data_IF_860292970707
#
_entry.id   IF_860292970707
#
_cell.length_a   1.000
_cell.length_b   1.000
_cell.length_c   1.000
_cell.angle_alpha   90.00
_cell.angle_beta   90.00
_cell.angle_gamma   90.00
#
_symmetry.space_group_name_H-M   'P 1'
#
loop_
_entity.id
_entity.type
_entity.pdbx_description
1 polymer ?
#
# COMPACT_ATOMS: atom_id res chain seq x y z
N UNK A 1 29.91 -26.37 -0.62
CA UNK A 1 29.22 -24.65 -0.90
C UNK A 1 28.51 -24.68 -1.72
N UNK A 2 28.07 -25.32 -2.69
CA UNK A 2 26.98 -25.51 -3.63
C UNK A 2 25.78 -25.65 -2.85
N UNK A 3 25.80 -26.80 -2.31
CA UNK A 3 24.19 -26.95 -1.43
C UNK A 3 23.93 -25.85 -0.31
N UNK A 4 24.97 -25.58 0.19
CA UNK A 4 24.47 -23.94 1.20
C UNK A 4 23.74 -22.65 0.07
N UNK A 5 24.33 -22.75 -0.53
CA UNK A 5 23.83 -21.44 -1.64
C UNK A 5 22.59 -21.69 -2.27
N UNK A 6 21.75 -22.87 -2.39
CA UNK A 6 21.07 -23.05 -2.80
C UNK A 6 19.62 -23.59 -1.93
N UNK A 7 20.26 -24.21 -0.82
CA UNK A 7 19.48 -23.95 0.54
C UNK A 7 19.05 -22.29 0.98
N UNK A 8 19.84 -21.55 1.02
CA UNK A 8 19.62 -20.36 1.75
C UNK A 8 18.43 -19.60 0.27
N UNK A 9 18.89 -19.89 -0.84
CA UNK A 9 18.33 -19.22 -2.27
C UNK A 9 16.34 -19.89 -1.91
N UNK A 10 16.25 -21.04 -1.66
CA UNK A 10 15.55 -21.61 -1.72
C UNK A 10 14.59 -21.21 -0.13
N UNK A 11 15.00 -21.07 1.06
CA UNK A 11 14.93 -20.77 1.67
C UNK A 11 14.11 -19.00 1.90
N UNK A 12 15.19 -18.34 0.90
CA UNK A 12 14.35 -16.98 1.34
C UNK A 12 13.72 -16.54 0.06
N UNK A 13 13.73 -17.09 -0.87
CA UNK A 13 12.24 -17.30 -1.75
C UNK A 13 10.60 -17.65 -1.07
N UNK A 14 10.76 -18.99 -0.22
CA UNK A 14 10.24 -18.98 0.69
C UNK A 14 9.19 -18.45 1.90
N UNK A 15 10.24 -18.18 1.71
CA UNK A 15 10.18 -16.49 3.34
C UNK A 15 9.38 -15.11 2.42
N UNK A 16 9.85 -15.14 1.48
CA UNK A 16 9.51 -13.96 0.75
C UNK A 16 8.33 -13.50 0.12
N UNK A 17 8.19 -15.26 -0.73
CA UNK A 17 6.61 -15.47 -1.00
C UNK A 17 5.56 -15.60 -0.21
N UNK A 18 5.61 -16.24 0.93
CA UNK A 18 4.85 -15.98 2.37
C UNK A 18 4.36 -14.25 2.87
N UNK A 19 5.49 -13.67 2.74
CA UNK A 19 5.07 -12.23 3.53
C UNK A 19 4.53 -11.91 2.25
N UNK A 20 4.70 -12.29 0.52
CA UNK A 20 3.99 -11.68 -0.31
C UNK A 20 2.57 -12.05 -0.52
N UNK A 21 2.48 -13.20 0.45
CA UNK A 21 0.91 -13.85 0.64
C UNK A 21 0.00 -13.07 1.96
N UNK A 22 0.72 -12.63 2.95
CA UNK A 22 0.31 -11.73 3.96
C UNK A 22 -0.31 -10.61 3.22
N UNK A 23 0.68 -9.93 2.60
CA UNK A 23 0.35 -8.49 1.57
C UNK A 23 -0.76 -8.70 0.95
N UNK A 24 -1.29 -9.86 0.25
CA UNK A 24 -2.40 -9.64 -0.44
C UNK A 24 -3.27 -9.95 -0.04
N UNK A 25 -3.47 -10.69 1.22
CA UNK A 25 -4.40 -11.00 2.34
C UNK A 25 -4.93 -9.54 3.10
N UNK A 26 -4.11 -8.91 3.56
CA UNK A 26 -4.10 -7.34 3.81
C UNK A 26 -5.16 -6.48 2.67
N UNK A 27 -4.32 -6.38 1.32
CA UNK A 27 -4.82 -5.61 0.32
C UNK A 27 -6.45 -6.47 -0.21
N UNK A 28 -6.97 -7.57 -0.03
CA UNK A 28 -8.16 -7.90 -0.41
C UNK A 28 -8.70 -7.43 1.07
N UNK A 29 -8.39 -7.54 2.00
CA UNK A 29 -9.38 -7.15 3.58
C UNK A 29 -9.39 -5.71 3.16
N UNK A 30 -8.93 -5.00 2.88
CA UNK A 30 -9.38 -3.37 2.55
C UNK A 30 -9.86 -3.45 1.22
N UNK A 31 -9.87 -4.07 0.49
CA UNK A 31 -10.48 -3.61 -0.71
C UNK A 31 -12.49 -4.55 -0.42
N UNK A 32 -12.15 -5.72 0.37
CA UNK A 32 -13.41 -6.49 0.95
C UNK A 32 -14.42 -5.02 1.73
N UNK A 33 -13.40 -4.15 2.48
CA UNK A 33 -14.39 -3.36 3.60
C UNK A 33 -14.47 -2.31 2.88
N UNK A 34 -13.85 -1.66 2.02
CA UNK A 34 -13.66 -0.54 1.44
C UNK A 34 -14.18 -0.46 -0.25
N UNK A 35 -14.40 -1.19 -0.77
CA UNK A 35 -14.57 -1.15 -1.76
C UNK A 35 -14.07 -0.12 -3.06
N UNK A 36 -12.87 0.48 -2.72
CA UNK A 36 -12.09 1.54 -3.54
C UNK A 36 -11.00 1.14 -4.44
N UNK A 37 -11.13 1.59 -5.78
CA UNK A 37 -10.24 1.24 -6.63
C UNK A 37 -8.86 1.08 -6.41
N UNK A 38 -8.15 2.41 -5.42
CA UNK A 38 -6.91 2.09 -5.19
C UNK A 38 -6.69 0.65 -3.87
N UNK A 39 -7.67 0.36 -3.39
CA UNK A 39 -7.42 -1.28 -3.15
C UNK A 39 -7.28 -2.58 -3.90
N UNK A 40 -7.85 -1.86 -4.99
CA UNK A 40 -8.28 -3.34 -6.45
C UNK A 40 -6.67 -3.22 -6.78
N UNK A 41 -6.40 -1.69 -6.73
CA UNK A 41 -4.37 -1.80 -7.68
C UNK A 41 -3.49 -2.52 -6.83
N UNK A 42 -3.65 -2.20 -5.32
CA UNK A 42 -2.96 -2.68 -4.19
C UNK A 42 -3.20 -4.21 -4.54
N UNK A 43 -4.24 -5.09 -4.77
CA UNK A 43 -4.63 -6.41 -4.32
C UNK A 43 -3.91 -7.17 -6.05
N UNK A 44 -4.51 -6.33 -7.13
CA UNK A 44 -3.43 -6.81 -8.76
C UNK A 44 -2.23 -6.85 -8.35
N UNK A 45 -1.40 -5.33 -8.05
CA UNK A 45 0.10 -5.82 -7.49
C UNK A 45 0.68 -6.98 -6.44
N UNK A 46 -0.06 -7.02 -5.28
CA UNK A 46 0.24 -7.92 -4.58
C UNK A 46 0.00 -9.91 -5.13
N UNK A 47 -0.83 -9.40 -6.00
CA UNK A 47 -0.96 -10.70 -6.76
C UNK A 47 0.10 -11.04 -8.04
N UNK A 48 0.15 -10.12 -8.89
CA UNK A 48 1.27 -9.78 -9.55
C UNK A 48 2.59 -10.55 -9.01
N UNK A 49 2.86 -9.69 -7.86
CA UNK A 49 3.91 -10.14 -6.98
C UNK A 49 4.68 -11.64 -6.45
N UNK A 50 2.99 -12.24 -5.96
CA UNK A 50 3.06 -13.37 -5.23
C UNK A 50 2.95 -14.58 -6.79
N UNK A 51 2.50 -14.05 -7.81
CA UNK A 51 3.11 -14.92 -9.16
C UNK A 51 4.19 -15.16 -9.90
N UNK A 52 4.89 -13.75 -9.54
CA UNK A 52 6.14 -13.34 -10.28
C UNK A 52 7.33 -14.49 -8.83
N UNK A 53 6.66 -14.79 -7.85
CA UNK A 53 7.46 -15.05 -6.84
C UNK A 53 7.30 -16.92 -6.79
N UNK A 54 6.70 -17.41 -7.48
CA UNK A 54 6.22 -18.66 -7.42
C UNK A 54 7.11 -19.25 -8.64
N UNK A 55 6.97 -18.69 -9.65
CA UNK A 55 7.62 -18.99 -10.31
C UNK A 55 9.52 -19.20 -10.34
N UNK A 56 10.23 -18.08 -9.61
CA UNK A 56 11.49 -18.74 -9.37
C UNK A 56 11.50 -19.64 -8.21
N UNK A 57 10.16 -20.26 -7.39
CA UNK A 57 10.28 -21.34 -6.17
C UNK A 57 10.46 -23.02 -7.15
N UNK A 58 9.50 -22.73 -8.70
CA UNK A 58 9.29 -23.69 -9.34
C UNK A 58 10.41 -24.49 -9.95
N UNK A 59 11.32 -23.06 -10.51
CA UNK A 59 12.58 -22.96 -10.77
C UNK A 59 13.46 -23.76 -10.22
N UNK A 60 13.59 -23.30 -9.04
CA UNK A 60 14.59 -24.10 -8.26
C UNK A 60 14.20 -25.50 -7.57
N UNK A 61 13.10 -26.25 -7.86
CA UNK A 61 12.11 -27.61 -8.05
C UNK A 61 13.00 -28.11 -9.36
N UNK A 62 12.88 -27.37 -10.72
CA UNK A 62 12.77 -28.25 -12.00
C UNK A 62 13.97 -28.59 -11.80
N UNK A 63 14.48 -29.56 -12.73
CA UNK A 63 16.04 -29.99 -12.87
C UNK A 63 16.08 -29.55 -14.21
N UNK A 64 15.12 -29.14 -15.32
CA UNK A 64 15.11 -28.55 -16.52
C UNK A 64 15.32 -27.13 -16.86
N UNK A 65 16.56 -27.42 -17.33
CA UNK A 65 17.58 -25.39 -17.37
C UNK A 65 15.81 -25.07 -18.70
N UNK A 66 15.89 -25.28 -19.52
CA UNK A 66 14.83 -24.53 -20.45
C UNK A 66 13.36 -24.18 -19.97
N UNK A 67 13.32 -24.88 -18.79
CA UNK A 67 12.36 -24.47 -17.74
C UNK A 67 12.50 -23.20 -17.27
N UNK A 68 13.89 -23.15 -16.67
CA UNK A 68 14.45 -22.21 -15.84
C UNK A 68 14.14 -21.16 -16.60
N UNK A 69 14.35 -20.77 -17.60
CA UNK A 69 14.39 -19.56 -18.58
C UNK A 69 13.17 -18.81 -18.41
N UNK A 70 12.48 -19.81 -18.72
CA UNK A 70 11.21 -18.91 -19.47
C UNK A 70 10.22 -19.34 -17.74
N UNK A 71 10.71 -19.35 -16.91
CA UNK A 71 10.38 -19.18 -15.41
C UNK A 71 11.28 -17.86 -15.24
N UNK A 72 11.97 -17.51 -15.15
CA UNK A 72 12.71 -16.57 -14.88
C UNK A 72 11.88 -15.24 -15.58
N UNK A 73 11.89 -15.38 -16.85
CA UNK A 73 10.93 -14.87 -18.07
C UNK A 73 10.42 -13.84 -17.31
N UNK A 74 9.00 -14.48 -16.75
CA UNK A 74 7.51 -14.49 -16.46
C UNK A 74 7.92 -13.78 -15.23
N UNK A 75 8.73 -13.97 -14.03
CA UNK A 75 9.35 -13.29 -12.81
C UNK A 75 9.55 -12.10 -13.40
N UNK A 76 10.51 -11.49 -14.19
CA UNK A 76 11.10 -10.15 -15.02
C UNK A 76 10.06 -9.29 -15.32
N UNK A 77 8.99 -10.13 -15.84
CA UNK A 77 7.34 -9.40 -16.17
C UNK A 77 6.33 -9.20 -15.05
N UNK A 78 6.52 -10.40 -14.51
CA UNK A 78 5.08 -10.07 -13.05
C UNK A 78 5.58 -9.19 -12.47
N UNK A 79 7.34 -8.68 -11.97
CA UNK A 79 7.63 -8.00 -11.01
C UNK A 79 7.44 -6.77 -10.68
N UNK A 80 7.29 -5.98 -12.28
CA UNK A 80 7.51 -4.57 -12.36
C UNK A 80 5.94 -3.90 -12.09
N UNK A 81 5.54 -5.37 -12.73
CA UNK A 81 4.01 -4.93 -13.17
C UNK A 81 3.39 -4.98 -11.79
N UNK A 82 3.80 -5.62 -10.86
CA UNK A 82 3.50 -5.93 -9.34
C UNK A 82 3.62 -4.64 -8.87
N UNK A 83 5.06 -4.65 -8.85
CA UNK A 83 5.83 -2.94 -8.23
C UNK A 83 4.21 -1.65 -8.71
N UNK A 84 4.80 -1.44 -10.15
CA UNK A 84 3.98 -0.27 -10.77
C UNK A 84 2.51 -0.48 -9.73
N UNK A 85 1.70 -1.46 -9.72
CA UNK A 85 0.01 -1.13 -9.21
C UNK A 85 0.25 -1.13 -7.74
N UNK A 86 0.90 -1.74 -6.99
CA UNK A 86 1.04 -1.26 -5.39
C UNK A 86 1.40 -0.22 -5.49
N UNK A 87 2.55 0.83 -6.11
CA UNK A 87 3.05 2.31 -6.51
C UNK A 87 2.16 2.93 -6.43
N UNK A 88 1.13 2.79 -7.56
CA UNK A 88 0.24 3.59 -7.76
C UNK A 88 -1.42 3.58 -7.06
N UNK A 89 -1.92 2.13 -6.36
CA UNK A 89 -2.46 2.18 -4.94
C UNK A 89 -2.13 3.16 -3.96
N UNK A 90 -0.78 3.27 -3.77
CA UNK A 90 0.00 3.84 -2.69
C UNK A 90 -0.63 5.56 -3.00
N UNK A 91 0.09 5.93 -3.75
CA UNK A 91 -0.26 7.25 -4.55
C UNK A 91 -1.40 7.50 -5.02
N UNK A 92 -2.47 6.83 -5.22
CA UNK A 92 -3.91 7.21 -5.31
C UNK A 92 -4.48 7.63 -3.82
N UNK A 93 -3.61 7.15 -2.81
CA UNK A 93 -4.07 7.96 -1.44
C UNK A 93 -4.04 9.89 -1.33
N UNK A 94 -2.77 9.97 -1.97
CA UNK A 94 -2.36 11.60 -2.57
C UNK A 94 -3.11 11.69 -3.64
N UNK A 95 -3.48 11.18 -4.89
CA UNK A 95 -3.44 11.70 -5.88
C UNK A 95 -5.02 11.11 -6.57
N UNK A 96 -5.74 11.86 -7.45
CA UNK A 96 -6.66 11.19 -8.03
C UNK A 96 -5.81 10.85 -9.66
N UNK A 97 -5.67 9.23 -9.64
CA UNK A 97 -4.90 9.28 -10.78
C UNK A 97 -5.60 8.64 -11.78
N UNK A 98 -6.46 8.62 -12.87
CA UNK A 98 -7.07 7.67 -14.12
C UNK A 98 -6.83 6.77 -14.29
N UNK A 99 -7.77 6.17 -14.66
CA UNK A 99 -7.64 4.52 -14.66
C UNK A 99 -7.28 4.10 -16.45
N UNK A 100 -7.14 5.51 -17.01
CA UNK A 100 -6.46 5.26 -18.31
C UNK A 100 -5.20 5.81 -18.44
N UNK A 101 -4.87 6.59 -17.34
CA UNK A 101 -3.15 6.56 -17.44
C UNK A 101 -2.49 4.94 -17.18
N UNK A 102 -3.43 4.60 -16.12
CA UNK A 102 -2.94 3.30 -15.75
C UNK A 102 -2.26 2.32 -16.31
N UNK A 103 -3.73 2.22 -16.94
CA UNK A 103 -3.43 1.45 -18.33
C UNK A 103 -2.75 1.70 -19.33
N UNK A 104 -3.02 2.85 -20.01
CA UNK A 104 -1.58 3.37 -20.96
C UNK A 104 -0.09 2.81 -20.39
N UNK A 105 0.07 3.74 -19.37
CA UNK A 105 1.74 3.30 -18.72
C UNK A 105 1.80 1.45 -18.58
N UNK A 106 1.03 0.85 -17.97
CA UNK A 106 1.52 -0.33 -17.88
C UNK A 106 1.11 -1.22 -19.40
N UNK A 107 0.67 -0.65 -20.29
CA UNK A 107 0.71 -1.25 -21.97
C UNK A 107 2.01 -1.03 -22.31
N UNK A 108 2.34 0.22 -22.21
CA UNK A 108 3.45 1.16 -22.71
C UNK A 108 4.46 0.38 -22.16
N UNK A 109 4.68 0.18 -21.00
CA UNK A 109 5.76 -0.76 -20.20
C UNK A 109 6.30 -2.20 -20.29
N UNK A 110 5.03 -3.00 -20.81
CA UNK A 110 4.92 -4.33 -21.58
C UNK A 110 5.46 -4.26 -23.01
N UNK A 111 4.96 -3.66 -23.77
CA UNK A 111 5.08 -3.24 -25.17
C UNK A 111 6.98 -3.09 -24.99
N UNK A 112 7.45 -2.44 -24.06
CA UNK A 112 9.01 -1.97 -23.86
C UNK A 112 9.22 -3.09 -23.93
N UNK A 113 8.93 -4.04 -22.68
CA UNK A 113 9.38 -5.25 -22.51
C UNK A 113 9.49 -6.22 -23.42
N UNK A 114 8.51 -6.67 -24.12
CA UNK A 114 8.46 -7.40 -24.98
C UNK A 114 9.75 -7.20 -25.95
N UNK A 115 9.56 -5.80 -26.42
CA UNK A 115 10.29 -5.25 -27.37
C UNK A 115 11.98 -5.44 -26.95
N UNK A 116 12.20 -5.24 -25.62
CA UNK A 116 13.94 -5.37 -25.72
C UNK A 116 13.94 -7.22 -25.11
N UNK A 117 13.34 -8.21 -24.95
CA UNK A 117 13.39 -9.08 -24.94
C UNK A 117 13.36 -9.78 -26.53
N UNK A 118 13.13 -9.50 -27.07
CA UNK A 118 12.85 -10.23 -28.91
C UNK A 118 13.85 -9.65 -29.58
N UNK A 119 14.15 -8.53 -29.65
CA UNK A 119 15.26 -7.35 -29.90
C UNK A 119 16.64 -7.10 -29.70
N UNK A 120 16.60 -7.46 -28.54
CA UNK A 120 17.98 -7.03 -27.89
C UNK A 120 19.05 -8.04 -27.17
N UNK A 121 18.20 -8.51 -25.98
CA UNK A 121 19.03 -9.38 -25.58
C UNK A 121 18.91 -9.28 -23.47
N UNK A 122 18.77 -10.75 -23.35
CA UNK A 122 17.93 -10.88 -21.56
C UNK A 122 18.67 -10.10 -20.50
N UNK A 123 19.82 -9.98 -20.61
CA UNK A 123 20.62 -8.96 -19.61
C UNK A 123 20.06 -7.84 -19.03
N UNK A 124 19.76 -7.20 -20.40
CA UNK A 124 19.01 -5.77 -20.64
C UNK A 124 17.64 -5.82 -20.22
N UNK A 125 17.04 -6.62 -20.47
CA UNK A 125 15.46 -6.67 -20.06
C UNK A 125 15.74 -7.04 -18.40
N UNK A 126 16.53 -7.99 -17.71
CA UNK A 126 16.58 -7.99 -16.71
C UNK A 126 17.33 -6.37 -16.13
N UNK A 127 18.27 -5.62 -16.61
CA UNK A 127 18.25 -4.60 -15.92
C UNK A 127 17.31 -3.46 -16.14
N UNK A 128 16.62 -3.54 -17.15
CA UNK A 128 15.06 -2.71 -17.22
C UNK A 128 14.09 -2.88 -16.20
N UNK A 129 13.67 -4.29 -15.98
CA UNK A 129 12.75 -4.56 -15.16
C UNK A 129 13.07 -4.01 -13.70
N UNK A 130 14.69 -4.28 -13.34
CA UNK A 130 15.04 -3.62 -11.82
C UNK A 130 15.06 -2.23 -12.12
N UNK A 131 15.45 -1.52 -12.94
CA UNK A 131 14.69 -0.25 -13.14
C UNK A 131 13.67 0.64 -12.89
N UNK A 132 12.41 -0.09 -13.83
CA UNK A 132 11.50 0.30 -12.89
C UNK A 132 10.89 -0.10 -11.67
N UNK A 133 11.08 -1.01 -11.51
CA UNK A 133 10.87 -1.78 -9.62
C UNK A 133 11.38 -0.50 -8.78
N UNK A 134 13.00 -0.04 -9.31
CA UNK A 134 13.80 0.92 -8.45
C UNK A 134 13.24 2.44 -8.50
N UNK A 135 13.06 2.90 -9.94
CA UNK A 135 12.02 4.22 -9.72
C UNK A 135 10.57 4.16 -9.23
N UNK A 136 9.74 2.86 -9.19
CA UNK A 136 8.55 3.16 -8.61
C UNK A 136 8.69 3.14 -6.74
N UNK A 137 9.51 2.43 -6.78
CA UNK A 137 9.56 2.69 -5.36
C UNK A 137 10.68 4.38 -4.94
N UNK A 138 11.18 4.95 -5.52
CA UNK A 138 11.65 6.12 -5.59
C UNK A 138 10.44 7.41 -5.61
N UNK A 139 9.27 7.42 -6.64
CA UNK A 139 8.31 7.92 -6.61
C UNK A 139 7.46 7.40 -5.34
N UNK A 140 7.31 6.75 -5.18
CA UNK A 140 6.51 6.13 -3.81
C UNK A 140 6.91 7.09 -2.45
N UNK A 141 8.22 6.89 -2.13
CA UNK A 141 8.46 8.06 -1.24
C UNK A 141 9.31 9.38 -1.38
N UNK A 142 9.18 9.27 -2.67
CA UNK A 142 9.67 10.92 -2.94
C UNK A 142 8.37 12.20 -3.03
N UNK A 143 7.29 11.51 -3.57
CA UNK A 143 5.78 11.91 -4.03
C UNK A 143 5.22 12.45 -3.04
N UNK A 144 5.05 12.07 -1.77
CA UNK A 144 4.40 12.07 -0.59
C UNK A 144 5.02 12.85 0.18
N UNK A 145 6.54 13.18 0.22
CA UNK A 145 7.48 14.37 0.75
C UNK A 145 7.18 15.46 0.17
N UNK A 146 6.78 15.74 -1.64
CA UNK A 146 6.54 16.81 -2.08
C UNK A 146 5.08 17.64 -1.42
N UNK A 147 4.48 16.90 -1.15
CA UNK A 147 2.66 16.96 -0.51
C UNK A 147 2.79 16.93 1.28
N UNK A 148 4.10 17.04 1.83
CA UNK A 148 4.47 17.38 3.41
C UNK A 148 2.81 17.62 4.08
N UNK A 149 2.30 18.59 3.27
CA UNK A 149 1.09 18.95 4.38
C UNK A 149 -0.53 17.79 4.37
N UNK A 150 -0.75 17.45 3.21
CA UNK A 150 -1.10 16.40 3.24
C UNK A 150 -0.85 15.56 3.74
N UNK A 151 0.51 14.72 3.39
CA UNK A 151 0.96 14.21 4.42
C UNK A 151 1.01 13.49 5.42
N UNK A 152 1.25 15.22 6.06
CA UNK A 152 1.01 14.95 7.83
C UNK A 152 -0.59 15.23 8.45
N UNK A 153 -1.24 15.71 7.37
CA UNK A 153 -3.05 15.76 7.58
C UNK A 153 -4.11 14.38 7.67
N UNK A 154 -3.02 13.43 6.60
CA UNK A 154 -3.60 11.91 6.01
C UNK A 154 -2.90 11.28 7.70
N UNK A 155 -1.57 11.15 7.56
CA UNK A 155 -0.78 10.21 8.83
C UNK A 155 -1.24 10.45 10.41
N UNK A 156 -1.25 11.73 10.49
CA UNK A 156 -1.15 12.23 11.72
C UNK A 156 -0.21 11.55 12.77
N UNK A 157 -0.34 10.86 13.83
CA UNK A 157 1.08 10.33 14.40
C UNK A 157 1.70 9.08 13.66
N UNK A 158 0.56 8.24 12.81
CA UNK A 158 1.58 7.36 12.04
C UNK A 158 2.63 7.69 11.39
N UNK A 159 2.84 8.76 10.71
CA UNK A 159 4.01 9.25 10.01
C UNK A 159 5.11 8.96 10.33
N UNK A 160 5.60 8.55 11.23
CA UNK A 160 6.62 7.67 12.11
C UNK A 160 7.04 6.62 11.32
N UNK A 161 5.79 5.68 10.86
CA UNK A 161 6.28 4.61 10.03
C UNK A 161 6.76 4.86 8.58
N UNK A 162 5.97 5.96 7.73
CA UNK A 162 6.54 6.66 6.78
C UNK A 162 7.84 7.14 6.42
N UNK A 163 8.48 7.91 7.85
CA UNK A 163 9.86 8.05 7.50
C UNK A 163 10.61 6.43 7.81
N UNK A 164 9.97 5.66 8.88
CA UNK A 164 10.72 4.18 8.85
C UNK A 164 11.13 3.96 7.93
N UNK A 165 10.19 3.83 6.48
CA UNK A 165 10.08 3.32 6.00
C UNK A 165 10.72 3.97 4.35
N UNK A 166 10.56 4.80 4.41
CA UNK A 166 11.64 5.74 3.18
C UNK A 166 12.88 5.82 3.86
N UNK A 167 13.22 6.08 4.81
CA UNK A 167 14.42 5.85 5.44
C UNK A 167 15.25 4.26 4.94
N UNK A 168 14.80 3.52 5.39
CA UNK A 168 15.19 2.03 5.02
C UNK A 168 15.26 1.65 3.24
N UNK A 169 14.22 2.65 2.37
CA UNK A 169 14.23 2.29 1.41
C UNK A 169 15.43 3.60 0.71
N UNK A 170 15.58 4.73 1.01
CA UNK A 170 17.25 5.52 1.10
C UNK A 170 18.39 4.75 1.42
N UNK A 171 18.29 3.64 2.17
CA UNK A 171 19.81 2.61 2.26
C UNK A 171 19.48 1.19 1.25
N UNK A 172 18.63 0.91 0.99
CA UNK A 172 18.35 -0.55 0.63
C UNK A 172 18.87 -0.25 -0.97
N UNK A 173 17.68 0.89 -1.44
CA UNK A 173 18.55 1.17 -3.12
C UNK A 173 19.50 1.30 -3.50
N UNK A 174 20.75 2.07 -2.82
CA UNK A 174 21.92 2.11 -2.77
C UNK A 174 22.65 1.03 -3.22
N UNK A 175 21.83 -0.05 -1.81
CA UNK A 175 22.93 -0.89 -1.55
C UNK A 175 22.57 -2.37 -3.21
N UNK A 176 21.29 -2.29 -3.11
CA UNK A 176 20.62 -3.56 -4.31
C UNK A 176 21.24 -2.62 -5.69
N UNK A 177 21.65 -1.29 -6.03
CA UNK A 177 22.25 -0.86 -7.03
C UNK A 177 23.51 -1.19 -7.13
N UNK A 178 24.54 -1.11 -6.02
CA UNK A 178 26.04 -1.61 -5.90
C UNK A 178 26.09 -3.32 -6.62
N UNK A 179 25.22 -3.86 -5.85
CA UNK A 179 24.66 -5.41 -6.16
C UNK A 179 24.75 -5.74 -7.02
N UNK A 180 24.10 -5.16 -8.11
CA UNK A 180 23.62 -5.01 -9.00
C UNK A 180 24.78 -4.88 -10.32
N UNK A 181 25.33 -3.52 -10.14
CA UNK A 181 26.85 -2.92 -10.82
C UNK A 181 28.03 -4.31 -10.95
N UNK A 182 27.98 -5.03 -9.87
CA UNK A 182 29.10 -5.94 -9.57
C UNK A 182 28.28 -7.40 -10.46
N UNK A 183 26.78 -7.15 -10.82
CA UNK A 183 26.27 -8.43 -11.55
C UNK A 183 25.75 -9.25 -10.66
N UNK A 184 25.60 -9.19 -9.64
CA UNK A 184 24.77 -9.75 -8.41
C UNK A 184 23.96 -9.88 -8.63
N UNK A 185 22.74 -9.62 -9.76
CA UNK A 185 21.33 -9.10 -10.16
C UNK A 185 20.81 -10.66 -9.58
N UNK A 186 19.34 -10.85 -10.73
CA UNK A 186 18.66 -12.05 -10.80
C UNK A 186 19.52 -13.73 -11.23
N UNK A 187 21.31 -12.83 -11.79
CA UNK A 187 21.89 -14.12 -11.90
C UNK A 187 22.73 -15.27 -10.43
N UNK A 188 22.08 -14.45 -9.18
CA UNK A 188 22.80 -14.77 -8.15
C UNK A 188 23.03 -16.58 -7.92
N UNK A 189 22.14 -17.08 -8.93
CA UNK A 189 22.34 -18.98 -8.99
C UNK A 189 23.48 -19.37 -8.96
N UNK A 190 24.64 -18.50 -9.76
CA UNK A 190 25.95 -19.18 -9.66
C UNK A 190 27.03 -18.71 -9.28
N UNK A 191 26.32 -17.60 -7.69
CA UNK A 191 27.47 -16.79 -6.99
C UNK A 191 27.61 -18.32 -5.59
N UNK A 192 28.53 -18.49 -5.66
CA UNK A 192 29.18 -18.85 -4.45
C UNK A 192 29.33 -18.05 -3.14
N UNK A 193 29.51 -16.90 -3.13
CA UNK A 193 29.25 -16.11 -1.84
C UNK A 193 28.34 -16.00 -1.41
N UNK A 194 28.35 -16.27 0.26
CA UNK A 194 26.99 -16.90 0.77
C UNK A 194 26.67 -15.10 1.66
N UNK A 195 27.44 -14.13 1.70
CA UNK A 195 27.15 -13.02 1.78
C UNK A 195 26.58 -11.64 0.73
N UNK A 196 27.00 -11.76 -0.56
CA UNK A 196 25.91 -10.76 -1.38
C UNK A 196 24.66 -11.59 -1.17
N UNK A 197 24.69 -12.81 -1.50
CA UNK A 197 23.62 -13.67 -1.53
C UNK A 197 22.38 -13.47 -0.51
N UNK A 198 22.91 -13.37 0.81
CA UNK A 198 22.32 -12.86 2.10
C UNK A 198 21.74 -11.47 2.05
N UNK A 199 22.51 -10.56 1.83
CA UNK A 199 21.91 -9.11 1.51
C UNK A 199 21.33 -8.80 -0.14
N UNK A 200 21.10 -9.94 -0.90
CA UNK A 200 20.46 -9.67 -2.02
C UNK A 200 19.16 -9.79 -1.39
N UNK A 201 18.55 -10.75 -0.76
CA UNK A 201 17.59 -11.59 -0.25
C UNK A 201 17.12 -11.04 0.73
N UNK A 202 17.55 -10.16 1.68
CA UNK A 202 17.16 -9.73 3.23
C UNK A 202 16.36 -8.27 2.51
N UNK A 203 17.51 -7.46 1.43
CA UNK A 203 16.85 -6.05 1.46
C UNK A 203 15.23 -6.10 0.64
N UNK A 204 14.75 -7.11 -0.27
CA UNK A 204 13.83 -6.90 -1.13
C UNK A 204 12.75 -7.74 -0.04
N UNK A 205 13.01 -8.98 1.48
CA UNK A 205 12.43 -9.46 1.67
C UNK A 205 11.69 -8.35 3.04
N UNK A 206 12.71 -7.52 3.73
CA UNK A 206 12.55 -6.29 4.66
C UNK A 206 11.75 -5.39 4.00
N UNK A 207 12.00 -4.61 2.69
CA UNK A 207 11.29 -3.94 2.34
C UNK A 207 9.83 -4.29 1.62
N UNK A 208 9.54 -5.21 1.64
CA UNK A 208 8.24 -5.86 1.23
C UNK A 208 7.40 -6.04 2.41
N UNK A 209 7.87 -6.21 3.45
CA UNK A 209 7.79 -6.08 4.59
C UNK A 209 7.10 -5.12 5.45
N UNK A 210 8.04 -3.85 5.23
CA UNK A 210 7.67 -2.61 5.79
C UNK A 210 6.61 -1.85 4.75
N UNK A 211 7.13 -2.80 3.74
CA UNK A 211 5.57 -2.13 2.79
C UNK A 211 4.34 -2.28 3.12
N UNK A 212 4.15 -3.58 3.46
CA UNK A 212 2.83 -4.23 4.19
C UNK A 212 2.39 -2.80 5.76
N UNK A 213 3.44 -3.01 6.93
CA UNK A 213 3.16 -2.13 7.74
C UNK A 213 3.00 -0.55 7.60
N UNK A 214 3.49 -0.12 6.72
CA UNK A 214 3.10 1.19 6.21
C UNK A 214 2.01 1.23 5.48
N UNK A 215 1.53 0.54 4.64
CA UNK A 215 -0.10 0.09 4.35
C UNK A 215 -1.16 -0.13 5.51
N UNK A 216 -0.66 -0.84 6.73
CA UNK A 216 -1.20 -1.15 7.41
C UNK A 216 -1.80 0.31 8.49
N UNK A 217 -1.24 0.81 8.56
CA UNK A 217 -0.33 2.23 9.71
C UNK A 217 -1.32 2.95 8.93
N UNK A 218 -1.18 3.41 7.66
CA UNK A 218 -1.77 4.47 6.29
C UNK A 218 -2.91 4.10 6.69
N UNK A 219 -3.51 2.65 6.34
CA UNK A 219 -5.13 3.13 6.25
C UNK A 219 -6.09 3.10 7.76
N UNK A 220 -5.09 2.39 8.93
CA UNK A 220 -5.80 2.86 9.86
C UNK A 220 -5.66 3.78 10.37
N UNK A 221 -4.67 4.74 10.38
CA UNK A 221 -4.95 6.52 10.21
C UNK A 221 -5.92 6.97 9.49
N UNK A 222 -6.43 6.70 7.83
CA UNK A 222 -7.41 7.01 7.60
C UNK A 222 -8.59 6.88 8.31
N UNK A 223 -8.91 5.66 8.76
CA UNK A 223 -10.21 5.34 9.09
C UNK A 223 -10.54 6.02 10.35
N UNK A 224 -9.60 6.29 11.00
CA UNK A 224 -9.49 6.99 12.23
C UNK A 224 -9.64 8.67 12.01
N UNK A 225 -8.39 9.13 11.40
CA UNK A 225 -9.04 10.86 10.67
C UNK A 225 -10.95 10.36 10.37
N UNK A 226 -11.22 10.04 9.76
CA UNK A 226 -12.24 9.81 9.05
C UNK A 226 -13.44 9.42 10.43
N UNK A 227 -13.26 8.80 11.44
CA UNK A 227 -14.04 8.39 13.00
C UNK A 227 -14.18 9.90 13.63
N UNK A 228 -13.41 10.32 13.49
CA UNK A 228 -13.26 11.51 14.31
C UNK A 228 -13.60 12.58 14.25
N UNK A 229 -13.52 12.75 12.29
CA UNK A 229 -14.51 14.19 11.73
C UNK A 229 -15.93 13.73 11.78
N UNK A 230 -15.93 12.64 11.50
CA UNK A 230 -17.64 12.43 11.65
C UNK A 230 -17.95 12.45 13.05
N UNK A 231 -17.51 12.14 14.08
CA UNK A 231 -17.59 12.52 15.23
C UNK A 231 -18.13 13.93 16.04
N UNK A 232 -17.28 14.38 15.45
CA UNK A 232 -17.01 15.78 15.63
C UNK A 232 -18.24 16.56 14.46
N UNK A 233 -18.82 16.03 13.71
CA UNK A 233 -19.38 16.97 12.98
C UNK A 233 -21.17 16.37 13.39
N UNK A 234 -20.99 15.07 14.13
CA UNK A 234 -22.33 14.70 14.08
C UNK A 234 -22.61 15.21 15.98
N UNK A 235 -21.53 15.78 16.83
CA UNK A 235 -21.90 16.57 17.87
C UNK A 235 -22.02 17.53 17.52
N UNK A 236 -21.32 18.41 16.57
CA UNK A 236 -21.94 19.61 16.32
C UNK A 236 -23.37 20.11 15.65
N UNK A 237 -23.58 18.86 15.15
CA UNK A 237 -24.99 18.90 13.96
C UNK A 237 -26.10 18.48 15.43
N UNK A 238 -25.42 18.09 16.22
CA UNK A 238 -26.85 17.36 17.38
C UNK A 238 -27.13 18.26 18.24
N UNK A 239 -25.91 19.32 18.54
CA UNK A 239 -25.69 20.44 19.45
C UNK A 239 -26.38 21.34 18.77
N UNK A 240 -26.77 21.88 17.73
CA UNK A 240 -27.27 23.36 16.79
C UNK A 240 -28.85 22.57 17.04
N UNK A 241 -29.16 21.31 17.09
CA UNK A 241 -30.35 20.55 16.82
C UNK A 241 -31.31 21.08 17.94
N UNK A 242 -30.06 20.23 18.94
CA UNK A 242 -30.51 20.56 20.28
C UNK A 242 -31.02 22.93 20.59
N UNK A 243 -29.95 22.99 20.45
CA UNK A 243 -30.08 25.06 20.11
C UNK A 243 -31.56 24.95 19.96
N UNK A 244 -31.29 24.62 18.78
CA UNK A 244 -32.82 25.04 17.96
C UNK A 244 -34.36 24.85 18.43
N UNK A 245 -34.02 23.79 19.12
CA UNK A 245 -35.17 22.80 19.40
C UNK A 245 -35.55 23.81 20.99
N UNK A 246 -34.42 23.95 22.07
CA UNK A 246 -34.75 25.02 23.07
C UNK A 246 -35.09 26.05 22.65
N UNK A 247 -34.86 27.32 21.41
CA UNK A 247 -34.80 28.27 21.24
C UNK A 247 -36.21 28.18 20.60
N UNK A 248 -36.95 27.03 20.01
CA UNK A 248 -38.31 26.88 19.76
C UNK A 248 -39.48 26.87 20.94
N UNK A 249 -38.67 25.97 21.96
CA UNK A 249 -39.34 26.00 23.30
C UNK A 249 -39.59 27.29 24.40
N UNK A 250 -38.85 27.94 23.73
CA UNK A 250 -38.56 29.29 24.78
C UNK A 250 -39.29 30.51 24.15
N UNK A 251 -39.63 30.22 23.05
CA UNK A 251 -40.62 31.18 22.08
C UNK A 251 -41.90 30.67 22.23
N UNK A 252 -42.01 29.43 22.02
CA UNK A 252 -43.62 28.91 22.54
C UNK A 252 -44.16 29.25 23.73
N UNK A 253 -43.31 28.80 25.07
CA UNK A 253 -43.24 28.80 26.78
C UNK A 253 -43.72 30.75 26.54
N UNK A 254 -42.88 31.99 25.39
CA UNK A 254 -43.51 33.02 26.09
C UNK A 254 -44.49 33.39 25.51
N UNK A 255 -45.90 32.38 25.23
CA UNK A 255 -47.23 32.99 24.61
C UNK A 255 -47.87 32.40 25.15
N UNK A 256 -48.97 33.32 25.83
CA UNK A 256 -49.66 33.92 27.14
C UNK A 256 -50.78 32.76 26.99
N UNK A 257 -51.14 31.66 25.43
CA UNK A 257 -52.48 30.98 25.70
C UNK A 257 -52.39 30.03 25.40
N UNK A 258 -50.62 29.30 26.06
CA UNK A 258 -50.07 28.00 26.06
C UNK A 258 -50.69 27.64 27.14
N UNK A 259 -51.69 26.09 26.81
CA UNK A 259 -52.18 25.19 27.91
C UNK A 259 -51.08 24.24 29.07
N UNK A 260 -51.84 24.28 30.09
CA UNK A 260 -50.69 23.28 30.97
C UNK A 260 -50.24 21.98 30.67
N UNK A 261 -51.04 21.27 29.67
CA UNK A 261 -50.30 20.23 29.18
C UNK A 261 -49.26 20.57 27.86
N UNK A 262 -49.42 21.67 27.63
CA UNK A 262 -48.07 22.11 26.18
C UNK A 262 -46.65 22.49 27.48
N UNK A 263 -47.60 23.21 28.48
CA UNK A 263 -46.11 24.07 29.25
C UNK A 263 -45.76 22.29 29.94
N UNK A 264 -46.52 21.43 30.32
CA UNK A 264 -45.37 19.79 30.24
C UNK A 264 -45.01 19.37 29.39
N UNK A 265 -45.33 19.11 28.18
CA UNK A 265 -44.62 18.55 27.23
C UNK A 265 -43.44 19.35 26.52
N UNK A 266 -43.75 20.67 26.93
CA UNK A 266 -41.98 21.46 26.56
C UNK A 266 -41.05 21.49 27.79
N UNK A 267 -41.60 21.55 28.88
CA UNK A 267 -40.65 21.02 30.32
C UNK A 267 -39.88 19.68 30.07
N UNK A 268 -40.38 19.14 29.51
CA UNK A 268 -40.10 17.70 29.07
C UNK A 268 -39.24 17.35 27.97
N UNK A 269 -39.41 18.69 26.61
CA UNK A 269 -38.95 18.70 25.83
C UNK A 269 -36.91 19.07 26.56
N UNK A 270 -37.56 20.35 27.07
CA UNK A 270 -36.46 20.81 27.55
C UNK A 270 -34.94 20.10 28.24
N UNK A 271 -35.62 19.37 29.47
CA UNK A 271 -35.26 18.14 30.12
C UNK A 271 -34.33 17.03 29.08
N UNK A 272 -35.11 16.26 27.74
CA UNK A 272 -34.83 15.34 27.27
C UNK A 272 -33.51 15.89 26.12
N UNK A 273 -33.68 17.33 25.83
CA UNK A 273 -32.72 17.99 25.35
C UNK A 273 -31.42 18.67 26.25
N UNK A 274 -31.07 18.39 27.40
CA UNK A 274 -30.01 18.54 28.59
C UNK A 274 -29.60 17.29 28.69
N UNK A 275 -30.47 16.22 28.09
CA UNK A 275 -30.13 15.22 29.03
C UNK A 275 -28.74 14.42 27.70
N UNK A 276 -29.61 14.78 26.66
CA UNK A 276 -28.87 14.61 25.60
C UNK A 276 -27.75 15.31 25.06
N UNK A 277 -27.51 16.81 25.44
CA UNK A 277 -26.14 17.71 25.47
C UNK A 277 -25.16 17.24 26.27
N UNK A 278 -25.27 16.21 27.59
CA UNK A 278 -24.24 15.42 28.47
C UNK A 278 -23.96 14.21 28.10
N UNK A 279 -24.20 14.02 27.14
CA UNK A 279 -23.43 12.44 26.29
C UNK A 279 -22.95 12.44 25.53
#
# INVERSE_FOLDING_TARGET
MLLMSTNIILFSHVIWTIIRAIGLGVSIDFYTSHKKKMHLYLTIGWLLWLVGGLFPLYANLSQDNAMEDIVVINNLFFAPMGTIFISVGILMHFLEISTRIIVIISFSILVIMFSIYFFIDFDTLRTFSQMINTFSFIIVFLFPILRRKELRELLGESIKWYYITALAFLVLVPILSILMSQGYSYGLYEVDDPLPLMIFYVSPISATFLIIVYLIHMEYSISTHHKNRLKDKYSHDLGNILQCIMTANDICNLNPQVSDESKKAHGLIEEKCQDAAEL
#
